data_IF_880436904557
#
_entry.id   IF_880436904557
#
_cell.length_a   1.000
_cell.length_b   1.000
_cell.length_c   1.000
_cell.angle_alpha   90.00
_cell.angle_beta   90.00
_cell.angle_gamma   90.00
#
_symmetry.space_group_name_H-M   'P 1'
#
loop_
_entity.id
_entity.type
_entity.pdbx_description
1 polymer ?
#
# COMPACT_ATOMS: atom_id res chain seq x y z
N UNK A 1 -32.40 0.46 6.85
CA UNK A 1 -31.34 0.63 6.97
C UNK A 1 -31.14 2.46 7.73
N UNK A 2 -31.45 2.74 8.76
CA UNK A 2 -30.91 4.01 9.51
C UNK A 2 -30.28 4.42 9.20
N UNK A 3 -29.69 6.14 9.60
CA UNK A 3 -28.41 7.39 8.91
C UNK A 3 -27.12 6.45 10.17
N UNK A 4 -27.82 5.99 11.38
CA UNK A 4 -26.71 5.39 12.20
C UNK A 4 -26.16 3.88 11.54
N UNK A 5 -26.96 3.14 11.17
CA UNK A 5 -26.32 2.12 10.88
C UNK A 5 -25.81 2.24 9.91
N UNK A 6 -25.82 2.82 8.73
CA UNK A 6 -25.02 3.51 7.57
C UNK A 6 -23.54 4.24 8.07
N UNK A 7 -23.68 4.62 9.02
CA UNK A 7 -22.17 5.67 9.93
C UNK A 7 -21.50 4.07 10.31
N UNK A 8 -22.09 3.72 11.17
CA UNK A 8 -21.62 2.13 11.55
C UNK A 8 -20.89 1.53 10.62
N UNK A 9 -21.55 1.12 9.66
CA UNK A 9 -21.14 0.45 8.46
C UNK A 9 -20.03 0.42 8.00
N UNK A 10 -19.98 1.77 7.38
CA UNK A 10 -18.96 2.49 6.85
C UNK A 10 -17.62 2.84 7.42
N UNK A 11 -17.99 3.08 8.64
CA UNK A 11 -16.80 3.16 9.63
C UNK A 11 -16.04 1.95 9.72
N UNK A 12 -16.45 0.59 9.70
CA UNK A 12 -16.00 -0.84 10.13
C UNK A 12 -15.51 -1.20 8.85
N UNK A 13 -15.74 -0.49 7.95
CA UNK A 13 -15.32 -1.11 6.35
C UNK A 13 -14.05 -0.01 6.20
N UNK A 14 -14.05 1.43 6.44
CA UNK A 14 -12.70 1.86 6.30
C UNK A 14 -11.65 1.66 7.89
N UNK A 15 -12.44 1.22 8.62
CA UNK A 15 -11.50 0.55 9.91
C UNK A 15 -10.56 -0.99 9.12
N UNK A 16 -11.52 -1.28 8.18
CA UNK A 16 -10.67 -2.37 8.06
C UNK A 16 -9.59 -2.48 6.42
N UNK A 17 -10.43 -1.91 5.94
CA UNK A 17 -9.53 -0.86 4.76
C UNK A 17 -7.96 -0.61 5.49
N UNK A 18 -8.29 0.08 6.66
CA UNK A 18 -6.33 1.12 7.22
C UNK A 18 -6.52 0.39 8.28
N UNK A 19 -6.78 -1.12 8.72
CA UNK A 19 -5.56 -1.62 9.06
C UNK A 19 -4.73 -2.80 8.18
N UNK A 20 -5.59 -2.86 6.75
CA UNK A 20 -4.91 -3.89 5.88
C UNK A 20 -3.53 -2.88 5.10
N UNK A 21 -4.22 -1.63 4.62
CA UNK A 21 -3.23 -0.35 4.01
C UNK A 21 -2.12 -0.10 5.42
N UNK A 22 -2.44 -0.04 6.58
CA UNK A 22 -1.45 -0.13 7.39
C UNK A 22 -0.39 -1.24 7.41
N UNK A 23 -1.09 -2.77 7.77
CA UNK A 23 -0.04 -3.59 7.49
C UNK A 23 1.30 -3.37 6.21
N UNK A 24 0.53 -3.26 4.47
CA UNK A 24 1.07 -3.04 3.52
C UNK A 24 2.17 -1.65 3.82
N UNK A 25 2.13 -1.02 4.32
CA UNK A 25 2.84 0.02 4.51
C UNK A 25 4.05 -0.21 5.33
N UNK A 26 3.16 -1.20 6.37
CA UNK A 26 4.63 -1.31 7.58
C UNK A 26 5.53 -2.96 6.86
N UNK A 27 4.78 -3.45 5.86
CA UNK A 27 5.63 -4.59 5.56
C UNK A 27 6.89 -4.52 4.99
N UNK A 28 7.74 -3.84 4.50
CA UNK A 28 9.16 -3.31 4.16
C UNK A 28 9.82 -3.53 5.62
N UNK A 29 9.05 -2.90 6.81
CA UNK A 29 10.27 -3.41 7.98
C UNK A 29 9.71 -4.22 8.55
N UNK A 30 8.60 -4.92 8.39
CA UNK A 30 8.35 -6.26 8.90
C UNK A 30 9.14 -7.44 8.44
N UNK A 31 9.59 -7.44 7.28
CA UNK A 31 10.14 -8.56 6.28
C UNK A 31 11.18 -7.68 5.59
N UNK A 32 12.57 -8.95 5.70
CA UNK A 32 13.38 -8.20 4.64
C UNK A 32 12.96 -8.33 3.44
N UNK A 33 14.16 -7.52 2.40
CA UNK A 33 14.25 -7.40 0.95
C UNK A 33 15.00 -9.56 0.59
N UNK A 34 15.45 -9.57 1.45
CA UNK A 34 15.84 -10.89 1.45
C UNK A 34 14.58 -12.31 1.16
N UNK A 35 14.32 -11.51 2.20
CA UNK A 35 13.00 -12.69 2.70
C UNK A 35 12.05 -12.25 0.98
N UNK A 36 11.83 -11.29 1.08
CA UNK A 36 10.61 -10.86 -0.51
C UNK A 36 10.88 -11.63 -1.75
N UNK A 37 12.63 -10.90 -1.67
CA UNK A 37 13.16 -12.00 -3.00
C UNK A 37 13.19 -13.26 -3.11
N UNK A 38 12.93 -14.25 -2.10
CA UNK A 38 12.58 -15.82 -2.09
C UNK A 38 11.23 -15.67 -2.55
N UNK A 39 10.55 -14.95 -2.62
CA UNK A 39 9.42 -15.29 -2.59
C UNK A 39 8.57 -14.47 -3.77
N UNK A 40 9.22 -13.59 -4.03
CA UNK A 40 8.54 -12.79 -5.40
C UNK A 40 9.35 -13.25 -6.33
N UNK A 41 8.69 -13.65 -7.79
CA UNK A 41 9.27 -13.65 -8.72
C UNK A 41 9.79 -12.84 -9.52
N UNK A 42 10.51 -13.08 -10.15
CA UNK A 42 11.01 -11.98 -11.28
C UNK A 42 9.78 -12.10 -12.14
N UNK A 43 9.27 -10.65 -12.88
CA UNK A 43 8.21 -10.34 -13.40
C UNK A 43 8.84 -10.88 -14.73
N UNK A 44 7.79 -12.32 -15.26
CA UNK A 44 8.13 -13.07 -16.51
C UNK A 44 7.51 -11.63 -17.66
N UNK A 45 6.62 -11.21 -17.72
CA UNK A 45 5.67 -10.33 -17.85
C UNK A 45 6.84 -8.86 -18.85
N UNK A 46 7.75 -8.66 -17.79
CA UNK A 46 8.11 -7.18 -18.01
C UNK A 46 9.64 -7.92 -18.90
N UNK A 47 9.73 -9.32 -18.56
CA UNK A 47 11.03 -9.68 -19.15
C UNK A 47 10.83 -10.21 -20.62
N UNK A 48 9.87 -10.78 -21.06
CA UNK A 48 9.34 -11.02 -22.03
C UNK A 48 8.83 -10.15 -23.18
N UNK A 49 7.68 -8.86 -22.44
CA UNK A 49 7.33 -7.68 -23.49
C UNK A 49 7.39 -6.39 -22.95
N UNK A 50 8.65 -6.00 -21.98
CA UNK A 50 9.31 -4.81 -22.11
C UNK A 50 8.30 -4.12 -21.97
N UNK A 51 7.10 -4.04 -20.84
CA UNK A 51 5.92 -3.59 -20.69
C UNK A 51 5.76 -3.74 -19.13
N UNK A 52 5.42 -2.76 -18.67
CA UNK A 52 4.60 -3.02 -17.09
C UNK A 52 3.65 -3.71 -17.20
N UNK A 53 3.30 -5.02 -16.24
CA UNK A 53 1.90 -5.00 -15.61
C UNK A 53 1.76 -4.26 -14.63
N UNK A 54 0.28 -4.29 -14.29
CA UNK A 54 -0.66 -3.19 -13.27
C UNK A 54 0.33 -3.49 -12.04
N UNK A 55 0.42 -4.58 -11.67
CA UNK A 55 0.97 -4.78 -10.28
C UNK A 55 1.94 -5.63 -10.21
N UNK A 56 3.01 -5.61 -11.39
CA UNK A 56 4.35 -6.35 -11.35
C UNK A 56 5.32 -5.19 -10.57
N UNK A 57 6.33 -5.67 -9.32
CA UNK A 57 7.12 -4.98 -9.23
C UNK A 57 6.41 -3.84 -8.19
N UNK A 58 5.12 -3.93 -7.91
CA UNK A 58 4.57 -2.80 -6.66
C UNK A 58 5.04 -3.58 -5.57
N UNK A 59 4.99 -4.56 -4.89
CA UNK A 59 6.39 -4.77 -3.75
C UNK A 59 7.13 -4.50 -3.71
N UNK A 60 8.38 -4.28 -4.62
CA UNK A 60 9.57 -4.13 -4.75
C UNK A 60 9.68 -2.88 -4.37
N UNK A 61 8.73 -1.94 -5.78
CA UNK A 61 8.44 -0.44 -5.61
C UNK A 61 8.04 0.29 -4.29
N UNK A 62 7.03 -0.40 -3.08
CA UNK A 62 7.00 -0.62 -2.07
C UNK A 62 8.03 -0.27 -1.51
N UNK A 63 8.96 -1.16 -1.38
CA UNK A 63 10.30 -1.35 -0.56
C UNK A 63 11.24 0.06 -0.61
N UNK A 64 11.38 -0.29 -2.34
CA UNK A 64 12.06 0.90 -2.65
C UNK A 64 11.72 2.31 -2.23
N UNK A 65 10.29 3.05 -2.28
CA UNK A 65 9.75 3.86 -1.68
C UNK A 65 10.06 4.26 0.03
N UNK A 66 10.10 2.98 0.65
CA UNK A 66 10.43 2.66 2.06
C UNK A 66 11.70 3.15 1.76
N UNK A 67 12.78 2.95 0.88
CA UNK A 67 13.86 2.91 1.35
C UNK A 67 14.43 4.40 0.93
N UNK A 68 14.08 5.06 0.49
CA UNK A 68 13.70 6.27 -0.17
C UNK A 68 14.26 6.37 -1.43
N UNK A 69 14.39 5.28 -2.31
CA UNK A 69 14.80 4.83 -3.64
C UNK A 69 13.57 5.38 -4.90
N UNK A 70 12.89 6.40 -4.74
CA UNK A 70 11.42 6.67 -5.65
C UNK A 70 11.92 6.55 -6.97
N UNK A 71 13.20 6.68 -7.49
CA UNK A 71 13.39 6.86 -9.13
C UNK A 71 13.51 5.05 -9.49
N UNK A 72 13.93 4.22 -8.56
CA UNK A 72 14.25 2.81 -8.54
C UNK A 72 12.26 2.14 -8.35
N UNK A 73 11.17 2.62 -7.09
CA UNK A 73 10.37 2.30 -7.39
C UNK A 73 9.36 2.64 -8.63
N UNK A 74 9.37 4.00 -9.34
CA UNK A 74 8.81 4.47 -10.26
C UNK A 74 9.05 3.67 -11.65
N UNK A 75 10.71 3.13 -11.96
CA UNK A 75 11.06 2.28 -12.54
C UNK A 75 10.55 0.74 -12.77
N UNK A 76 10.04 0.18 -11.98
CA UNK A 76 9.65 -0.90 -11.00
C UNK A 76 8.01 -1.05 -11.31
N UNK A 77 7.36 0.23 -11.16
CA UNK A 77 5.83 0.44 -11.57
C UNK A 77 5.51 1.61 -11.05
N UNK A 78 5.15 2.28 -12.35
CA UNK A 78 4.72 3.58 -12.73
C UNK A 78 3.73 4.38 -11.83
N UNK A 79 2.61 3.21 -11.23
CA UNK A 79 1.83 3.18 -10.49
C UNK A 79 1.61 3.10 -8.75
N UNK A 80 3.25 2.71 -8.66
CA UNK A 80 3.51 2.61 -7.36
C UNK A 80 3.41 3.96 -6.46
N UNK A 81 4.01 5.00 -6.52
CA UNK A 81 3.70 6.52 -6.01
C UNK A 81 2.40 6.60 -5.83
N UNK A 82 1.53 6.65 -6.27
CA UNK A 82 0.27 7.52 -6.26
C UNK A 82 -0.35 6.20 -5.44
N UNK A 83 -0.53 4.83 -5.42
CA UNK A 83 -0.70 4.32 -4.79
C UNK A 83 -0.37 4.23 -3.31
N UNK A 84 0.81 4.37 -3.34
CA UNK A 84 1.53 4.33 -1.45
C UNK A 84 1.26 5.83 -1.23
N UNK A 85 0.82 6.85 -2.19
CA UNK A 85 0.64 7.89 -1.42
C UNK A 85 -1.11 8.03 -1.03
N UNK A 86 -1.79 7.62 -1.52
CA UNK A 86 -3.42 7.20 -1.45
C UNK A 86 -3.75 6.50 0.23
N UNK A 87 -2.47 5.30 0.27
CA UNK A 87 -2.80 4.85 1.15
C UNK A 87 -2.21 5.79 2.94
N UNK A 88 -0.74 6.36 2.35
CA UNK A 88 -0.69 7.24 3.25
C UNK A 88 -1.61 8.06 4.30
N UNK A 89 -2.26 8.30 2.46
CA UNK A 89 -2.70 9.85 3.03
C UNK A 89 -4.48 9.29 3.63
N UNK A 90 -4.91 8.12 3.54
CA UNK A 90 -5.91 7.03 4.25
C UNK A 90 -5.50 7.01 5.72
N UNK A 91 -4.30 6.76 6.17
CA UNK A 91 -4.04 6.43 7.24
C UNK A 91 -3.89 7.77 8.18
N UNK A 92 -3.49 8.42 7.13
CA UNK A 92 -3.29 10.04 8.15
C UNK A 92 -5.07 10.98 8.10
N UNK A 93 -5.64 10.48 7.81
CA UNK A 93 -7.41 10.67 7.72
C UNK A 93 -8.00 10.43 8.51
N UNK A 94 -7.37 8.64 8.53
CA UNK A 94 -8.15 7.23 9.53
C UNK A 94 -7.90 7.88 10.98
N UNK A 95 -6.69 8.10 11.11
CA UNK A 95 -5.90 8.76 12.74
C UNK A 95 -6.56 9.47 12.68
N UNK A 96 -6.54 10.97 12.21
CA UNK A 96 -6.68 12.42 12.28
C UNK A 96 -8.34 12.07 12.78
N UNK A 97 -8.92 11.47 12.12
CA UNK A 97 -10.58 11.47 12.19
C UNK A 97 -11.22 10.49 13.80
N UNK A 98 -10.04 9.45 14.16
CA UNK A 98 -10.58 8.76 15.13
C UNK A 98 -9.81 9.40 16.61
N UNK A 99 -8.13 10.55 16.50
CA UNK A 99 -8.17 11.22 17.65
C UNK A 99 -9.45 12.27 17.61
N UNK A 100 -9.98 13.00 16.92
CA UNK A 100 -10.78 13.92 17.24
C UNK A 100 -12.46 13.17 17.58
N UNK A 101 -12.62 12.24 18.09
CA UNK A 101 -13.40 11.18 18.10
C UNK A 101 -13.24 10.65 19.80
N UNK A 102 -11.72 10.87 19.99
CA UNK A 102 -11.91 10.45 21.37
C UNK A 102 -11.13 11.28 22.15
N UNK A 103 -10.28 12.65 21.62
CA UNK A 103 -10.26 13.81 22.59
C UNK A 103 -11.83 14.25 22.54
#
# INVERSE_FOLDING_TARGET
MNRTEWKAAWLLVWSVISIVALGLLLAPWLVSAEQLAAVVPRCEWKVKYGKECAFCGMTTAFYDISSGRLAAAVRDNGGSLPLYASLLLNEVAFLGYRWKRTA
#
